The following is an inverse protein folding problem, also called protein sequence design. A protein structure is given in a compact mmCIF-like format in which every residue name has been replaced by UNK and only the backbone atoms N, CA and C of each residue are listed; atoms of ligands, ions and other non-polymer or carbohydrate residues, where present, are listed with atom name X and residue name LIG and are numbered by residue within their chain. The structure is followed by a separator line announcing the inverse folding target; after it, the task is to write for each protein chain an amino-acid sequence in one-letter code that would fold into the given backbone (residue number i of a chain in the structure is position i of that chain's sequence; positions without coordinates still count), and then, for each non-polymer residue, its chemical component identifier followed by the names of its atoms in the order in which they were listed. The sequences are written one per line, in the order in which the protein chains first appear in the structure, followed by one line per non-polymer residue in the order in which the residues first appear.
data_IF_561706759340
#
_entry.id   IF_561706759340
#
_cell.length_a   1.000
_cell.length_b   1.000
_cell.length_c   1.000
_cell.angle_alpha   90.00
_cell.angle_beta   90.00
_cell.angle_gamma   90.00
#
_symmetry.space_group_name_H-M   'P 1'
#
loop_
_entity.id
_entity.type
_entity.pdbx_description
1 polymer ?
#
# COMPACT_ATOMS: atom_id res chain seq x y z
N UNK A 1 -3.81 -8.19 4.32
CA UNK A 1 -4.00 -9.95 4.66
C UNK A 1 -3.46 -9.28 5.93
N UNK A 2 -4.41 -8.90 7.08
CA UNK A 2 -4.67 -9.66 8.35
C UNK A 2 -5.46 -10.37 8.54
N UNK A 3 -5.15 -11.99 8.93
CA UNK A 3 -6.19 -12.90 9.27
C UNK A 3 -6.60 -12.78 10.87
N UNK A 4 -7.72 -12.81 11.12
CA UNK A 4 -7.87 -13.49 12.46
C UNK A 4 -9.33 -12.99 12.68
N UNK A 5 -9.97 -13.71 12.54
CA UNK A 5 -10.13 -15.53 12.69
C UNK A 5 -11.46 -16.21 12.36
N UNK A 6 -11.53 -17.15 12.63
CA UNK A 6 -12.74 -17.94 12.03
C UNK A 6 -13.52 -18.25 13.62
N UNK A 7 -15.02 -18.29 13.35
CA UNK A 7 -15.72 -18.99 14.28
C UNK A 7 -16.22 -20.04 13.29
N UNK A 8 -16.70 -20.95 13.02
CA UNK A 8 -16.99 -22.05 12.67
C UNK A 8 -17.24 -23.22 13.47
N UNK A 9 -18.47 -23.62 14.37
CA UNK A 9 -19.04 -24.27 15.09
C UNK A 9 -20.51 -23.92 15.31
N UNK A 10 -21.96 -24.20 14.71
CA UNK A 10 -22.65 -25.73 15.06
C UNK A 10 -23.97 -25.25 14.48
N UNK A 11 -24.22 -26.66 13.61
CA UNK A 11 -26.23 -25.92 13.28
C UNK A 11 -26.96 -26.70 14.16
N UNK A 12 -28.00 -26.20 14.84
CA UNK A 12 -28.82 -27.15 15.85
C UNK A 12 -29.70 -27.88 15.59
N UNK A 13 -30.34 -28.69 14.96
CA UNK A 13 -31.26 -29.25 15.03
C UNK A 13 -32.39 -29.56 16.03
N UNK A 14 -33.44 -29.77 16.09
CA UNK A 14 -34.50 -30.71 16.74
C UNK A 14 -35.14 -30.31 18.45
N UNK A 15 -36.57 -29.82 18.40
CA UNK A 15 -37.50 -30.78 18.91
C UNK A 15 -37.32 -30.50 20.94
N UNK A 16 -38.39 -30.20 21.44
CA UNK A 16 -39.28 -30.56 22.20
C UNK A 16 -38.78 -30.24 23.39
N UNK A 17 -40.06 -29.90 23.89
CA UNK A 17 -41.14 -29.96 25.39
C UNK A 17 -40.21 -30.51 26.20
N UNK A 18 -40.65 -29.83 27.52
CA UNK A 18 -41.37 -29.80 28.59
C UNK A 18 -40.94 -28.60 29.48
N UNK A 19 -42.31 -27.69 30.38
CA UNK A 19 -41.91 -27.72 31.53
C UNK A 19 -41.82 -28.17 33.18
N UNK A 20 -40.94 -28.29 33.67
CA UNK A 20 -41.20 -28.74 34.73
C UNK A 20 -40.54 -28.12 35.98
N UNK A 21 -41.63 -27.63 37.43
CA UNK A 21 -41.17 -26.77 38.29
C UNK A 21 -40.78 -27.71 39.40
N UNK A 22 -39.16 -27.69 40.08
CA UNK A 22 -38.61 -27.83 41.33
C UNK A 22 -37.83 -26.94 41.55
N UNK A 23 -38.01 -26.15 42.52
CA UNK A 23 -37.73 -25.20 43.62
C UNK A 23 -36.06 -25.86 44.34
N UNK A 24 -35.72 -25.08 44.08
CA UNK A 24 -34.56 -24.07 45.04
C UNK A 24 -33.01 -25.37 45.60
N UNK A 25 -32.64 -25.44 45.21
CA UNK A 25 -31.16 -25.35 45.08
C UNK A 25 -29.94 -24.44 44.55
N UNK A 26 -29.67 -23.26 45.58
CA UNK A 26 -28.54 -22.45 45.26
C UNK A 26 -27.28 -22.78 44.75
N UNK A 27 -26.98 -23.27 43.88
CA UNK A 27 -25.97 -23.73 42.99
C UNK A 27 -25.04 -22.49 42.82
N UNK A 28 -23.85 -22.46 43.71
CA UNK A 28 -22.82 -21.65 43.81
C UNK A 28 -21.89 -22.18 42.18
N UNK A 29 -22.18 -20.98 41.24
CA UNK A 29 -21.38 -20.63 39.56
C UNK A 29 -19.99 -21.04 39.84
N UNK A 30 -19.29 -21.96 38.93
CA UNK A 30 -17.98 -21.78 39.11
C UNK A 30 -17.51 -19.92 38.32
N UNK A 31 -16.72 -19.37 39.02
CA UNK A 31 -15.96 -18.31 38.45
C UNK A 31 -15.71 -18.06 37.12
N UNK A 32 -16.35 -17.54 36.15
CA UNK A 32 -15.97 -17.73 34.54
C UNK A 32 -14.63 -17.05 34.71
N UNK A 33 -14.16 -17.46 33.46
CA UNK A 33 -13.10 -16.88 33.21
C UNK A 33 -12.63 -15.44 33.49
N UNK A 34 -11.67 -14.65 34.12
CA UNK A 34 -11.52 -13.52 34.70
C UNK A 34 -11.34 -12.75 32.80
N UNK A 35 -12.29 -11.39 33.22
CA UNK A 35 -12.39 -10.79 32.13
C UNK A 35 -10.60 -10.12 31.25
N UNK A 36 -10.65 -10.49 30.39
CA UNK A 36 -9.61 -9.98 29.80
C UNK A 36 -9.01 -8.09 30.32
N UNK A 37 -8.24 -7.85 30.56
CA UNK A 37 -8.09 -6.49 30.84
C UNK A 37 -8.09 -5.85 29.70
N UNK A 38 -8.56 -4.48 30.01
CA UNK A 38 -8.82 -3.65 28.74
C UNK A 38 -7.23 -3.48 28.03
N UNK A 39 -7.64 -3.50 26.85
CA UNK A 39 -6.06 -3.17 25.89
C UNK A 39 -5.41 -1.86 26.06
N UNK A 40 -4.48 -2.17 26.67
CA UNK A 40 -3.55 -0.66 27.15
C UNK A 40 -3.66 0.41 26.35
N UNK A 41 -3.55 1.32 26.47
CA UNK A 41 -3.71 2.71 25.95
C UNK A 41 -2.83 2.84 24.16
N UNK A 42 -2.07 2.12 24.09
CA UNK A 42 -1.14 1.90 22.99
C UNK A 42 -2.00 1.08 21.76
N UNK A 43 -2.46 -0.09 22.27
CA UNK A 43 -3.31 -1.07 21.94
C UNK A 43 -4.61 -0.29 21.28
N UNK A 44 -5.11 0.29 22.01
CA UNK A 44 -6.33 1.43 22.22
C UNK A 44 -6.52 2.29 20.91
N UNK A 45 -5.34 3.03 20.76
CA UNK A 45 -4.65 3.75 19.61
C UNK A 45 -4.89 3.01 18.68
N UNK A 46 -3.85 2.06 18.75
CA UNK A 46 -3.81 0.98 17.38
C UNK A 46 -4.67 0.64 16.36
N UNK A 47 -6.37 0.20 17.61
CA UNK A 47 -7.44 -0.66 16.70
C UNK A 47 -8.07 0.48 16.41
N UNK A 48 -7.68 2.21 17.04
CA UNK A 48 -8.60 3.38 16.39
C UNK A 48 -8.00 3.79 15.37
N UNK A 49 -6.88 3.85 14.99
CA UNK A 49 -6.29 4.46 13.93
C UNK A 49 -5.98 3.36 12.25
N UNK A 50 -5.88 2.19 12.89
CA UNK A 50 -6.02 0.78 12.06
C UNK A 50 -7.69 0.42 11.47
N UNK A 51 -8.71 1.28 12.29
CA UNK A 51 -9.70 0.41 11.88
C UNK A 51 -10.46 1.68 11.53
N UNK A 52 -10.90 2.43 12.31
CA UNK A 52 -12.04 4.11 12.13
C UNK A 52 -11.36 4.55 11.32
N UNK A 53 -9.73 4.79 10.92
CA UNK A 53 -9.16 6.11 10.82
C UNK A 53 -8.18 5.24 9.51
N UNK A 54 -8.32 4.22 8.86
CA UNK A 54 -7.47 3.42 8.26
C UNK A 54 -7.25 4.13 7.29
N UNK A 55 -8.46 5.08 6.72
CA UNK A 55 -8.11 5.63 5.50
C UNK A 55 -7.38 7.39 5.92
N UNK A 56 -7.52 7.66 6.60
CA UNK A 56 -6.89 9.24 6.85
C UNK A 56 -5.21 8.64 7.49
N UNK A 57 -5.30 7.45 7.63
CA UNK A 57 -3.39 7.03 7.85
C UNK A 57 -3.04 6.49 7.19
N UNK A 58 -3.64 5.86 6.01
CA UNK A 58 -3.41 5.54 4.69
C UNK A 58 -3.20 6.67 3.71
N UNK A 59 -3.24 7.65 3.58
CA UNK A 59 -3.44 9.07 3.24
C UNK A 59 -2.18 9.73 4.10
N UNK A 60 -2.06 10.17 5.01
CA UNK A 60 -1.15 11.12 5.97
C UNK A 60 -0.05 10.36 5.77
N UNK A 61 0.20 8.80 5.77
CA UNK A 61 1.43 7.78 5.78
C UNK A 61 2.10 7.76 4.08
N UNK A 62 1.31 8.31 3.50
CA UNK A 62 1.21 8.29 1.87
C UNK A 62 2.49 9.05 1.67
N UNK A 63 1.48 10.44 1.90
CA UNK A 63 1.78 11.91 1.33
C UNK A 63 3.20 12.16 2.81
N UNK A 64 3.48 11.58 3.51
CA UNK A 64 4.89 11.86 4.79
C UNK A 64 5.94 10.82 3.48
N UNK A 65 5.80 9.51 3.19
CA UNK A 65 6.31 8.74 3.07
C UNK A 65 6.79 9.21 1.05
N UNK A 66 5.97 9.80 0.81
CA UNK A 66 6.46 10.64 -1.34
C UNK A 66 7.03 12.10 -0.35
N UNK A 67 6.95 12.66 0.70
CA UNK A 67 7.88 14.07 0.52
C UNK A 67 9.13 13.59 1.43
N UNK A 68 9.14 12.47 2.21
CA UNK A 68 10.72 11.86 2.37
C UNK A 68 11.39 11.13 1.53
N UNK A 69 10.45 11.08 0.14
CA UNK A 69 11.36 9.78 -0.99
C UNK A 69 11.66 11.39 -1.61
N UNK A 70 10.83 12.70 -1.70
CA UNK A 70 11.60 13.56 -2.14
C UNK A 70 12.47 14.37 -2.20
N UNK A 71 13.02 14.15 -0.16
CA UNK A 71 13.97 15.23 0.03
C UNK A 71 15.16 14.54 -0.37
N UNK A 72 14.76 13.01 -0.14
CA UNK A 72 16.27 12.04 -0.71
C UNK A 72 16.64 12.04 -2.10
N UNK A 73 15.74 11.89 -3.00
CA UNK A 73 15.58 12.16 -4.26
C UNK A 73 16.74 13.81 -4.67
N UNK A 74 15.83 14.80 -4.56
CA UNK A 74 16.45 15.94 -4.60
C UNK A 74 18.08 16.05 -3.96
N UNK A 75 18.30 15.37 -2.43
CA UNK A 75 19.71 15.11 -2.44
C UNK A 75 20.44 14.08 -3.13
N UNK A 76 20.15 13.22 -3.72
CA UNK A 76 20.69 12.32 -4.77
C UNK A 76 21.40 13.41 -5.96
N UNK A 77 20.28 14.13 -6.39
CA UNK A 77 20.65 15.01 -7.74
C UNK A 77 21.20 15.82 -7.52
N UNK A 78 21.66 16.76 -5.84
CA UNK A 78 22.50 17.51 -5.87
C UNK A 78 23.70 17.28 -5.60
N UNK A 79 24.24 16.50 -5.21
CA UNK A 79 24.99 15.50 -5.41
C UNK A 79 26.36 15.09 -6.18
N UNK A 80 25.05 14.73 -7.45
CA UNK A 80 25.45 14.35 -8.11
C UNK A 80 25.97 15.57 -9.78
N UNK A 81 24.95 16.68 -9.42
CA UNK A 81 25.18 18.21 -10.01
C UNK A 81 26.38 18.53 -9.65
N UNK A 82 27.40 17.89 -8.67
CA UNK A 82 28.26 18.75 -7.94
C UNK A 82 27.87 20.48 -6.99
N UNK A 83 26.25 20.43 -7.09
CA UNK A 83 26.19 21.47 -6.81
C UNK A 83 25.67 21.89 -5.07
N UNK A 84 26.69 22.04 -4.38
CA UNK A 84 26.84 22.25 -3.12
C UNK A 84 25.96 23.40 -2.30
N UNK A 85 25.26 24.47 -3.32
CA UNK A 85 24.26 25.75 -3.18
C UNK A 85 22.94 25.48 -3.53
N UNK A 86 22.59 24.25 -3.86
CA UNK A 86 20.90 24.33 -4.89
C UNK A 86 20.26 23.78 -3.65
N UNK A 87 19.74 24.89 -3.41
CA UNK A 87 18.43 24.61 -2.13
C UNK A 87 17.66 23.60 -2.15
N UNK A 88 16.77 22.86 -1.31
CA UNK A 88 15.32 21.57 -1.71
C UNK A 88 14.72 22.87 -2.39
N UNK A 89 14.18 22.41 -3.11
CA UNK A 89 13.11 22.49 -4.39
C UNK A 89 11.46 22.31 -3.24
N UNK A 90 11.24 23.63 -2.98
CA UNK A 90 10.03 23.53 -2.09
C UNK A 90 8.86 23.07 -2.55
N UNK A 91 8.86 23.90 -3.93
CA UNK A 91 7.62 23.84 -4.92
C UNK A 91 7.45 22.03 -5.27
N UNK A 92 8.63 21.70 -5.58
CA UNK A 92 8.75 20.29 -6.12
C UNK A 92 8.50 19.45 -4.41
N UNK A 93 8.48 19.74 -3.56
CA UNK A 93 8.57 19.25 -2.74
C UNK A 93 6.74 18.70 -1.95
N UNK A 94 6.36 20.40 -2.18
CA UNK A 94 4.86 20.10 -1.78
C UNK A 94 4.21 19.41 -2.86
N UNK A 95 3.89 19.20 -4.31
CA UNK A 95 3.40 18.65 -5.42
C UNK A 95 3.85 17.05 -4.92
N UNK A 96 4.76 16.65 -4.62
CA UNK A 96 4.88 15.53 -4.21
C UNK A 96 3.99 14.60 -3.37
N UNK A 97 4.29 15.76 -2.03
CA UNK A 97 3.62 15.92 -0.59
C UNK A 97 2.27 15.43 -1.27
N UNK A 98 1.85 16.24 -2.17
CA UNK A 98 0.12 16.14 -2.69
C UNK A 98 0.00 14.97 -3.26
N UNK A 99 0.84 14.63 -4.28
CA UNK A 99 0.73 13.44 -4.94
C UNK A 99 0.48 12.14 -4.00
N UNK A 100 1.34 11.97 -3.09
CA UNK A 100 0.86 11.03 -1.73
C UNK A 100 0.00 11.07 -1.19
N UNK A 101 -0.69 12.21 -1.02
CA UNK A 101 -2.09 12.25 -0.27
C UNK A 101 -2.91 11.63 -1.38
N UNK A 102 -3.00 12.33 -2.68
CA UNK A 102 -4.13 12.13 -3.78
C UNK A 102 -3.97 10.15 -4.13
N UNK A 103 -2.96 9.68 -3.82
CA UNK A 103 -3.00 8.07 -3.92
C UNK A 103 -3.17 7.20 -2.86
N UNK A 104 -3.14 8.26 -1.45
CA UNK A 104 -3.56 7.03 -0.14
C UNK A 104 -4.99 6.82 -0.35
N UNK A 105 -5.88 7.61 -0.87
CA UNK A 105 -7.39 7.34 -1.18
C UNK A 105 -7.78 6.01 -1.49
N UNK A 106 -6.99 6.33 -3.15
CA UNK A 106 -6.53 5.29 -4.13
C UNK A 106 -6.60 3.85 -4.14
N UNK A 107 -5.26 3.80 -3.23
CA UNK A 107 -4.90 2.30 -2.90
C UNK A 107 -5.68 2.24 -1.93
N UNK A 108 -6.51 2.94 -0.58
CA UNK A 108 -7.33 2.31 0.45
C UNK A 108 -8.19 1.36 -0.40
N UNK A 109 -9.06 2.33 -1.52
CA UNK A 109 -10.41 1.77 -1.99
C UNK A 109 -10.21 0.96 -3.07
N UNK A 110 -9.37 0.97 -3.85
CA UNK A 110 -8.59 -0.22 -4.77
C UNK A 110 -8.37 -1.62 -3.99
N UNK A 111 -7.71 -1.82 -3.02
CA UNK A 111 -7.47 -2.54 -2.40
C UNK A 111 -8.22 -3.41 -1.44
N UNK A 112 -9.60 -2.70 -0.55
CA UNK A 112 -10.28 -2.93 -0.30
C UNK A 112 -11.28 -3.32 -1.13
N UNK A 113 -11.81 -3.24 -1.87
CA UNK A 113 -12.59 -3.46 -3.32
C UNK A 113 -12.00 -5.12 -4.15
N UNK A 114 -10.21 -5.47 -3.92
CA UNK A 114 -9.70 -6.47 -4.19
C UNK A 114 -10.04 -7.42 -2.78
N UNK A 115 -10.22 -7.00 -1.55
CA UNK A 115 -10.18 -7.85 -0.95
C UNK A 115 -11.73 -8.56 -0.48
N UNK A 116 -12.73 -7.61 -1.20
CA UNK A 116 -13.78 -8.12 -1.02
C UNK A 116 -14.24 -8.82 -2.56
N UNK A 117 -13.80 -8.62 -3.22
CA UNK A 117 -13.90 -9.56 -5.27
C UNK A 117 -13.15 -11.07 -4.63
N UNK A 118 -12.51 -10.82 -4.05
CA UNK A 118 -10.99 -12.09 -3.86
C UNK A 118 -11.44 -12.16 -2.40
N UNK A 119 -12.14 -13.02 -1.47
CA UNK A 119 -11.93 -13.35 0.06
C UNK A 119 -10.82 -14.97 0.00
N UNK A 120 -10.44 -14.85 1.08
CA UNK A 120 -9.40 -15.87 1.91
C UNK A 120 -7.89 -15.94 1.43
N UNK A 121 -7.45 -16.76 1.72
CA UNK A 121 -5.88 -16.75 1.39
C UNK A 121 -5.24 -18.26 0.97
N UNK A 122 -6.07 -18.56 0.04
CA UNK A 122 -5.49 -19.63 -0.56
C UNK A 122 -4.77 -19.14 -1.73
N UNK A 123 -3.77 -20.41 -1.71
CA UNK A 123 -2.79 -19.83 -2.79
C UNK A 123 -2.72 -19.56 -4.28
N UNK A 124 -4.36 -19.91 -4.79
CA UNK A 124 -4.73 -19.94 -5.97
C UNK A 124 -4.96 -18.43 -5.89
N UNK A 125 -6.09 -17.62 -4.95
CA UNK A 125 -6.39 -16.33 -4.38
C UNK A 125 -5.82 -15.63 -4.26
N UNK A 126 -4.48 -15.78 -3.15
CA UNK A 126 -3.57 -15.08 -3.25
C UNK A 126 -2.32 -14.52 -4.76
N UNK A 127 -2.13 -15.85 -5.93
CA UNK A 127 -1.37 -15.49 -7.03
C UNK A 127 -2.84 -14.93 -8.08
N UNK A 128 -4.14 -15.32 -7.83
CA UNK A 128 -5.15 -14.05 -8.75
C UNK A 128 -4.80 -12.65 -8.31
N UNK A 129 -4.87 -12.40 -6.84
CA UNK A 129 -4.48 -11.28 -6.39
C UNK A 129 -3.39 -10.53 -6.73
N UNK A 130 -1.83 -11.03 -7.07
CA UNK A 130 -0.83 -10.76 -7.50
C UNK A 130 -0.83 -10.25 -9.22
N UNK A 131 -2.06 -11.05 -9.78
CA UNK A 131 -1.86 -10.69 -10.99
C UNK A 131 -2.99 -9.65 -11.37
N UNK A 132 -3.98 -9.59 -10.61
CA UNK A 132 -5.04 -7.68 -10.95
C UNK A 132 -4.09 -6.89 -10.68
N UNK A 133 -3.18 -7.47 -9.25
CA UNK A 133 -2.28 -6.12 -9.14
C UNK A 133 -1.43 -5.49 -9.64
N UNK A 134 -0.89 -6.64 -10.45
CA UNK A 134 0.07 -6.14 -11.41
C UNK A 134 0.00 -6.00 -12.80
N UNK A 135 -1.41 -6.66 -13.07
CA UNK A 135 -2.23 -6.25 -14.47
C UNK A 135 -3.20 -4.89 -14.69
N UNK A 136 -3.53 -4.81 -13.65
CA UNK A 136 -4.97 -3.90 -13.12
C UNK A 136 -4.19 -2.57 -12.84
N UNK A 137 -3.70 -2.97 -11.64
CA UNK A 137 -3.34 -1.67 -10.52
C UNK A 137 -2.87 -0.81 -10.61
N UNK A 138 -1.62 -1.91 -11.21
CA UNK A 138 -0.07 -1.45 -10.90
C UNK A 138 -0.21 -0.15 -11.98
N UNK A 139 -0.79 -0.02 -13.47
CA UNK A 139 -0.96 0.20 -14.64
C UNK A 139 -1.68 1.68 -14.18
N UNK A 140 -2.79 1.41 -12.96
CA UNK A 140 -3.52 2.48 -12.54
C UNK A 140 -2.71 3.71 -11.71
N UNK A 141 -2.18 2.98 -10.59
CA UNK A 141 -0.94 3.73 -10.02
C UNK A 141 -0.08 4.63 -10.94
N UNK A 142 0.52 4.04 -11.50
CA UNK A 142 1.78 4.65 -12.01
C UNK A 142 1.09 5.59 -13.09
N UNK A 143 0.09 5.27 -13.85
CA UNK A 143 -0.85 6.22 -14.68
C UNK A 143 -1.38 7.81 -13.83
N UNK A 144 -1.62 7.58 -12.64
CA UNK A 144 -2.38 8.86 -11.60
C UNK A 144 -1.21 9.19 -11.06
N UNK A 145 -0.25 8.87 -10.86
CA UNK A 145 1.22 9.34 -10.62
C UNK A 145 1.60 10.18 -11.57
N UNK A 146 1.58 9.88 -12.45
CA UNK A 146 2.40 10.81 -13.61
C UNK A 146 1.24 11.36 -13.89
N UNK A 147 0.33 11.69 -14.27
CA UNK A 147 -0.53 12.51 -14.13
C UNK A 147 -0.96 13.95 -13.00
N UNK A 148 -0.94 12.84 -12.06
CA UNK A 148 -1.41 14.01 -10.55
C UNK A 148 -0.32 14.94 -10.61
N UNK A 149 1.16 14.30 -10.52
CA UNK A 149 2.11 15.17 -10.48
C UNK A 149 2.64 16.02 -11.66
N UNK A 150 2.15 15.57 -12.91
CA UNK A 150 2.31 16.65 -14.13
C UNK A 150 1.50 17.68 -13.94
N UNK A 151 0.31 17.77 -13.35
CA UNK A 151 -0.83 18.58 -13.14
C UNK A 151 -0.48 19.33 -12.29
N UNK A 152 -0.57 18.84 -10.75
CA UNK A 152 0.60 19.61 -9.69
C UNK A 152 2.05 20.84 -9.62
N UNK A 153 2.53 20.32 -10.64
CA UNK A 153 3.69 20.68 -11.51
C UNK A 153 3.72 22.12 -12.29
N UNK A 154 2.04 22.22 -12.65
CA UNK A 154 1.61 23.08 -13.68
C UNK A 154 1.92 22.73 -15.23
N UNK A 155 2.26 21.43 -15.52
CA UNK A 155 2.50 21.07 -17.05
C UNK A 155 1.06 20.96 -17.53
N UNK A 156 0.74 21.05 -19.06
CA UNK A 156 -0.31 20.73 -19.32
C UNK A 156 -0.92 19.31 -19.62
N UNK A 157 -1.98 19.13 -20.16
CA UNK A 157 -2.31 17.93 -20.47
C UNK A 157 -1.58 17.10 -21.34
N UNK A 158 -1.14 17.76 -22.06
CA UNK A 158 -0.16 16.94 -23.46
C UNK A 158 1.26 16.63 -23.04
N UNK A 159 1.52 17.78 -22.09
CA UNK A 159 2.68 17.19 -21.72
C UNK A 159 2.61 16.08 -20.45
N UNK A 160 1.78 15.99 -19.30
CA UNK A 160 1.48 14.95 -18.78
C UNK A 160 1.42 12.93 -19.73
N UNK A 161 1.19 13.97 -20.75
CA UNK A 161 0.56 12.41 -21.65
C UNK A 161 2.09 11.54 -22.50
N UNK A 162 2.79 13.03 -22.63
CA UNK A 162 4.22 12.67 -23.51
C UNK A 162 4.90 11.85 -22.74
N UNK A 163 4.72 12.33 -21.11
CA UNK A 163 6.02 11.77 -20.11
C UNK A 163 5.37 10.66 -19.81
N UNK A 164 3.99 10.29 -19.23
CA UNK A 164 3.69 9.31 -19.45
C UNK A 164 4.33 7.87 -20.72
N UNK A 165 4.12 8.36 -21.53
CA UNK A 165 4.46 7.84 -22.44
C UNK A 165 6.02 7.56 -22.73
N UNK A 166 6.96 8.00 -21.97
CA UNK A 166 8.21 8.20 -21.93
C UNK A 166 8.67 7.41 -20.82
N UNK A 167 7.81 7.51 -19.59
CA UNK A 167 8.44 7.33 -18.16
C UNK A 167 7.72 5.46 -17.95
N UNK A 168 5.99 5.56 -18.46
CA UNK A 168 5.46 4.43 -18.07
C UNK A 168 6.11 3.02 -17.75
N UNK A 169 6.73 2.90 -19.14
CA UNK A 169 7.41 0.97 -19.16
C UNK A 169 9.03 1.55 -18.62
N UNK A 170 9.27 2.12 -17.84
CA UNK A 170 10.62 2.36 -16.99
C UNK A 170 10.18 1.87 -15.84
N UNK A 171 8.75 2.36 -14.92
CA UNK A 171 8.18 2.82 -13.66
C UNK A 171 7.52 1.21 -13.51
N UNK A 172 7.10 0.31 -14.84
CA UNK A 172 6.15 -0.72 -14.83
C UNK A 172 7.44 -1.84 -14.57
N UNK A 173 8.43 -1.94 -15.76
CA UNK A 173 9.67 -2.92 -15.62
C UNK A 173 10.05 -2.94 -14.00
N UNK A 174 10.63 -1.48 -13.51
CA UNK A 174 11.02 -1.14 -11.86
C UNK A 174 9.45 -1.78 -10.99
N UNK A 175 8.28 -2.17 -11.14
CA UNK A 175 7.66 -2.15 -10.09
C UNK A 175 7.45 -3.65 -10.20
N UNK A 176 7.56 -4.17 -11.66
CA UNK A 176 7.90 -5.89 -11.28
C UNK A 176 9.21 -6.32 -10.96
N UNK A 177 10.18 -5.40 -10.75
CA UNK A 177 10.86 -5.82 -10.55
C UNK A 177 11.22 -6.21 -8.58
N UNK A 178 10.64 -5.02 -8.53
CA UNK A 178 10.45 -4.48 -6.99
C UNK A 178 9.35 -5.44 -6.46
N UNK A 179 8.15 -5.44 -7.15
CA UNK A 179 6.72 -5.73 -5.97
C UNK A 179 6.39 -7.13 -5.55
N UNK A 180 6.57 -7.96 -6.82
CA UNK A 180 6.48 -9.44 -6.98
C UNK A 180 7.64 -10.22 -5.82
N UNK A 181 8.84 -9.93 -5.88
CA UNK A 181 10.36 -10.67 -5.22
C UNK A 181 10.06 -9.28 -3.87
N UNK A 182 9.56 -8.17 -3.92
CA UNK A 182 8.99 -8.18 -2.09
C UNK A 182 7.67 -8.69 -1.40
N UNK A 183 6.96 -9.24 -2.27
CA UNK A 183 5.81 -9.61 -1.53
C UNK A 183 5.95 -11.26 -1.26
N UNK A 184 6.85 -11.87 -1.72
CA UNK A 184 7.18 -12.72 -1.94
C UNK A 184 8.11 -13.34 -0.62
N UNK A 185 8.84 -12.07 -0.57
CA UNK A 185 10.00 -12.56 0.81
C UNK A 185 8.93 -11.87 2.19
N UNK A 186 7.94 -10.88 1.99
CA UNK A 186 7.23 -10.54 2.81
C UNK A 186 5.90 -11.75 2.95
N UNK A 187 5.18 -12.51 2.86
CA UNK A 187 4.89 -13.44 2.69
C UNK A 187 5.19 -14.71 3.36
N UNK A 188 6.29 -15.57 2.65
CA UNK A 188 7.01 -16.35 3.19
C UNK A 188 7.96 -16.34 4.16
N UNK A 189 8.53 -15.62 4.10
CA UNK A 189 9.94 -15.60 4.84
C UNK A 189 9.97 -14.60 6.18
N UNK A 190 8.81 -13.96 6.15
CA UNK A 190 8.78 -12.58 7.25
C UNK A 190 7.51 -12.96 8.17
N UNK A 191 7.69 -12.78 9.38
CA UNK A 191 6.74 -13.27 10.31
C UNK A 191 6.13 -11.63 10.45
N UNK A 192 4.63 -12.42 10.67
CA UNK A 192 3.52 -11.12 10.19
C UNK A 192 4.26 -9.21 11.50
N UNK A 193 4.81 -10.07 12.53
CA UNK A 193 5.67 -8.60 13.31
C UNK A 193 6.38 -7.74 12.49
N UNK A 194 7.35 -8.34 11.63
CA UNK A 194 8.00 -7.34 11.39
C UNK A 194 7.86 -7.41 9.78
N UNK A 195 6.72 -7.36 8.90
CA UNK A 195 6.09 -7.17 7.72
C UNK A 195 5.57 -5.96 7.27
N UNK A 196 5.04 -5.02 8.43
CA UNK A 196 4.90 -4.23 8.12
C UNK A 196 6.15 -2.96 7.95
N UNK A 197 7.02 -2.79 8.86
CA UNK A 197 7.97 -2.71 8.53
C UNK A 197 9.24 -2.77 7.92
N UNK A 198 8.99 -3.77 6.80
CA UNK A 198 10.07 -4.36 5.65
C UNK A 198 9.16 -3.32 4.70
N UNK A 199 7.65 -4.17 4.32
CA UNK A 199 7.01 -2.99 3.24
C UNK A 199 7.10 -1.80 3.20
N UNK A 200 7.09 -0.99 4.59
CA UNK A 200 7.03 0.34 4.18
C UNK A 200 8.92 0.98 4.24
N UNK A 201 10.05 0.09 4.23
CA UNK A 201 11.21 0.09 3.56
C UNK A 201 11.42 0.26 2.35
N UNK A 202 10.67 -1.02 1.56
CA UNK A 202 10.62 -0.86 0.62
C UNK A 202 10.17 0.29 0.14
N UNK A 203 9.04 0.65 0.40
CA UNK A 203 8.09 1.73 -0.33
C UNK A 203 8.92 3.07 0.09
N UNK A 204 9.38 3.20 0.74
CA UNK A 204 10.42 4.05 0.81
C UNK A 204 11.80 4.31 -0.68
N UNK A 205 12.39 3.35 -0.51
CA UNK A 205 13.38 3.45 -1.55
C UNK A 205 12.45 3.17 -2.97
N UNK A 206 11.43 2.69 -2.99
CA UNK A 206 10.48 3.19 -4.25
C UNK A 206 9.72 4.31 -4.72
N UNK A 207 9.39 5.17 -3.54
CA UNK A 207 9.28 6.25 -3.63
C UNK A 207 9.92 7.38 -3.82
N UNK A 208 11.37 7.15 -3.22
CA UNK A 208 12.40 7.39 -4.04
C UNK A 208 13.33 7.51 -5.32
N UNK A 209 12.92 6.57 -5.73
CA UNK A 209 13.08 5.88 -7.22
C UNK A 209 12.26 6.68 -8.09
N UNK A 210 10.81 7.08 -7.68
CA UNK A 210 9.57 7.81 -8.54
C UNK A 210 9.91 9.09 -8.35
N UNK A 211 10.68 9.70 -7.06
CA UNK A 211 10.57 11.29 -7.33
C UNK A 211 11.89 11.53 -8.24
N UNK A 212 12.89 10.66 -8.22
CA UNK A 212 14.21 10.70 -8.81
C UNK A 212 13.66 10.44 -10.14
N UNK A 213 13.16 9.61 -11.07
CA UNK A 213 12.56 9.12 -12.21
C UNK A 213 11.56 10.26 -12.76
N UNK A 214 10.86 10.89 -12.00
CA UNK A 214 9.82 11.95 -12.35
C UNK A 214 10.83 13.10 -12.73
N UNK A 215 11.82 13.67 -12.46
CA UNK A 215 12.86 14.77 -12.20
C UNK A 215 13.45 14.62 -13.40
N UNK A 216 14.01 13.00 -13.74
CA UNK A 216 15.33 12.53 -14.27
C UNK A 216 15.33 11.59 -15.23
N UNK A 217 16.04 11.38 -16.37
CA UNK A 217 15.73 11.05 -18.04
C UNK A 217 16.87 9.90 -17.84
N UNK A 218 18.21 9.95 -16.66
CA UNK A 218 18.81 8.76 -16.82
C UNK A 218 18.79 7.47 -16.48
N UNK A 219 17.66 7.20 -16.05
CA UNK A 219 16.74 5.46 -15.92
C UNK A 219 15.72 5.41 -16.96
N UNK A 220 15.54 6.01 -17.93
CA UNK A 220 14.62 6.05 -18.82
C UNK A 220 15.06 4.70 -19.78
N UNK A 221 14.17 3.67 -19.50
CA UNK A 221 14.46 2.07 -20.60
C UNK A 221 13.89 2.94 -22.31
N UNK A 222 15.17 3.39 -22.72
CA UNK A 222 14.88 3.64 -24.19
C UNK A 222 14.19 2.35 -24.77
N UNK A 223 13.08 2.18 -24.86
CA UNK A 223 12.90 0.97 -26.50
C UNK A 223 13.56 1.85 -27.47
N UNK A 224 14.45 2.08 -28.01
CA UNK A 224 14.82 2.48 -29.09
C UNK A 224 15.19 1.82 -30.02
N UNK A 225 14.21 2.20 -31.15
CA UNK A 225 13.73 0.97 -32.84
C UNK A 225 14.70 0.33 -33.30
N UNK A 226 14.69 -0.88 -32.62
CA UNK A 226 15.57 -1.66 -33.11
C UNK A 226 15.01 -2.35 -34.60
N UNK A 227 14.73 -1.29 -35.18
CA UNK A 227 14.06 -1.84 -36.38
C UNK A 227 14.80 -0.37 -37.34
N UNK A 228 15.24 0.90 -37.68
CA UNK A 228 16.12 1.73 -38.13
C UNK A 228 17.24 1.71 -38.93
N UNK A 229 18.14 0.63 -38.47
CA UNK A 229 19.40 0.28 -39.05
C UNK A 229 19.77 -0.93 -39.35
N UNK A 230 18.66 -1.21 -39.92
CA UNK A 230 18.91 -2.67 -41.41
C UNK A 230 16.93 -2.02 -42.25
N UNK A 231 17.54 -1.01 -43.20
CA UNK A 231 17.12 -0.86 -44.35
C UNK A 231 17.60 0.15 -45.22
#
# INVERSE_FOLDING_TARGET
MQCFGRCITQPRSNLGRLRFFTRGYAQSSPAGPPAKPPPGSMKRMWKRLFGRYLLVTNTISSGLLMMLGDVVAQKIEMKRDGSKQRELDWYRLGCMTLVGISQGPLHHYLYLWMDRALPGTAIRTVLTKIGIDQFVISPIFITTYLYSAGILEGNSVRACTDEITDKFATIYVADWLVWPPTQFINFYWLSPKYRVLYINGITMLYNIFLCYIKHNDDLRIRFDKSDSATK
#
